data_IF_384418119303
#
_entry.id   IF_384418119303
#
_cell.length_a   1.000
_cell.length_b   1.000
_cell.length_c   1.000
_cell.angle_alpha   90.00
_cell.angle_beta   90.00
_cell.angle_gamma   90.00
#
_symmetry.space_group_name_H-M   'P 1'
#
loop_
_entity.id
_entity.type
_entity.pdbx_description
1 polymer ?
#
# COMPACT_ATOMS: atom_id res chain seq x y z
N UNK A 1 26.71 -3.35 -29.83
CA UNK A 1 26.04 -2.02 -28.92
C UNK A 1 25.07 -2.63 -28.36
N UNK A 2 24.72 -2.90 -27.01
CA UNK A 2 23.59 -3.52 -26.28
C UNK A 2 22.48 -2.42 -25.79
N UNK A 3 21.18 -2.52 -25.73
CA UNK A 3 19.88 -1.50 -24.95
C UNK A 3 19.95 -1.35 -23.79
N UNK A 4 20.78 -0.13 -23.08
CA UNK A 4 20.53 0.32 -21.92
C UNK A 4 19.27 0.61 -21.51
N UNK A 5 19.06 -0.17 -20.26
CA UNK A 5 17.68 0.36 -19.25
C UNK A 5 16.81 -0.60 -19.11
N UNK A 6 16.81 -1.87 -18.43
CA UNK A 6 16.23 -2.11 -17.92
C UNK A 6 16.25 -2.22 -16.50
N UNK A 7 15.50 -1.29 -15.70
CA UNK A 7 15.17 -1.17 -14.13
C UNK A 7 13.88 -1.98 -13.94
N UNK A 8 14.28 -3.30 -13.57
CA UNK A 8 13.67 -4.31 -13.04
C UNK A 8 14.58 -4.63 -11.43
N UNK A 9 13.89 -3.96 -10.30
CA UNK A 9 14.21 -4.51 -9.23
C UNK A 9 13.17 -3.64 -8.44
N UNK A 10 12.49 -4.89 -8.28
CA UNK A 10 11.77 -4.92 -5.92
C UNK A 10 11.21 -6.68 -6.38
N UNK A 11 12.25 -7.25 -6.82
CA UNK A 11 12.12 -8.95 -6.13
C UNK A 11 12.33 -8.86 -5.06
N UNK A 12 12.24 -8.30 -4.13
CA UNK A 12 11.84 -9.05 -2.48
C UNK A 12 10.43 -10.44 -2.43
N UNK A 13 11.45 -11.42 -2.93
CA UNK A 13 11.49 -12.91 -2.43
C UNK A 13 9.64 -13.01 -2.19
N UNK A 14 9.39 -14.11 -2.89
CA UNK A 14 8.97 -15.04 -2.90
C UNK A 14 8.86 -16.47 -3.91
N UNK A 15 10.12 -17.01 -3.11
CA UNK A 15 10.40 -18.46 -3.72
C UNK A 15 9.22 -19.17 -3.37
N UNK A 16 9.36 -20.06 -4.68
CA UNK A 16 7.79 -20.77 -4.93
C UNK A 16 8.07 -21.97 -4.40
N UNK A 17 8.02 -21.72 -3.05
CA UNK A 17 7.31 -23.27 -1.87
C UNK A 17 6.59 -23.00 -1.63
N UNK A 18 5.44 -23.96 -1.23
CA UNK A 18 4.09 -24.13 -0.36
C UNK A 18 3.05 -23.12 -0.25
N UNK A 19 2.86 -22.59 -1.54
CA UNK A 19 1.42 -21.73 -1.67
C UNK A 19 0.17 -22.27 -1.03
N UNK A 20 -0.06 -23.27 -0.43
CA UNK A 20 -1.18 -23.72 -0.26
C UNK A 20 -1.20 -24.27 1.35
N UNK A 21 -0.30 -24.57 2.15
CA UNK A 21 -0.48 -24.98 3.23
C UNK A 21 -0.39 -23.67 4.53
N UNK A 22 -0.08 -22.69 4.26
CA UNK A 22 0.64 -21.50 5.22
C UNK A 22 -1.38 -20.44 5.26
N UNK A 23 -1.82 -20.67 4.40
CA UNK A 23 -3.38 -19.75 4.33
C UNK A 23 -3.99 -20.09 5.51
N UNK A 24 -4.47 -21.22 4.84
CA UNK A 24 -5.83 -21.80 6.08
C UNK A 24 -5.13 -21.03 7.57
N UNK A 25 -3.48 -21.63 7.78
CA UNK A 25 -3.32 -21.88 9.32
C UNK A 25 -3.44 -20.35 9.96
N UNK A 26 -3.16 -19.30 8.91
CA UNK A 26 -3.07 -17.79 9.49
C UNK A 26 -4.21 -17.75 9.25
N UNK A 27 -5.24 -18.09 8.43
CA UNK A 27 -6.90 -17.48 8.91
C UNK A 27 -7.39 -17.88 9.96
N UNK A 28 -6.94 -19.28 9.79
CA UNK A 28 -6.98 -19.79 11.71
C UNK A 28 -6.57 -19.13 13.19
N UNK A 29 -5.52 -18.42 13.16
CA UNK A 29 -4.60 -17.99 13.49
C UNK A 29 -5.59 -16.32 14.11
N UNK A 30 -5.57 -15.76 12.85
CA UNK A 30 -6.31 -14.67 12.42
C UNK A 30 -8.32 -15.01 13.53
N UNK A 31 -8.77 -15.75 13.14
CA UNK A 31 -10.24 -16.14 13.59
C UNK A 31 -10.11 -16.45 15.03
N UNK A 32 -8.67 -16.76 15.72
CA UNK A 32 -8.41 -17.37 17.01
C UNK A 32 -8.06 -15.95 17.80
N UNK A 33 -7.37 -15.18 17.32
CA UNK A 33 -6.97 -13.74 18.35
C UNK A 33 -7.77 -12.38 18.07
N UNK A 34 -8.35 -12.71 16.44
CA UNK A 34 -9.09 -11.01 16.52
C UNK A 34 -10.86 -11.68 16.02
N UNK A 35 -11.28 -10.71 17.21
CA UNK A 35 -12.41 -11.23 17.37
C UNK A 35 -13.32 -10.28 17.04
N UNK A 36 -14.47 -9.90 15.58
CA UNK A 36 -14.65 -8.90 15.39
C UNK A 36 -15.74 -8.16 15.50
N UNK A 37 -16.34 -8.74 17.00
CA UNK A 37 -17.01 -7.17 17.98
C UNK A 37 -16.19 -6.61 18.57
N UNK A 38 -14.78 -6.68 18.97
CA UNK A 38 -13.95 -5.63 19.21
C UNK A 38 -13.73 -4.28 18.48
N UNK A 39 -14.09 -4.44 17.07
CA UNK A 39 -13.87 -3.58 16.09
C UNK A 39 -15.53 -3.26 15.47
N UNK A 40 -16.63 -3.45 16.14
CA UNK A 40 -17.62 -3.16 15.63
C UNK A 40 -18.24 -3.75 14.31
N UNK A 41 -17.82 -4.91 13.89
CA UNK A 41 -17.76 -5.31 12.76
C UNK A 41 -18.85 -6.39 12.58
N UNK A 42 -19.70 -6.33 11.78
CA UNK A 42 -21.15 -7.32 11.68
C UNK A 42 -20.23 -9.09 11.24
N UNK A 43 -20.22 -8.87 10.16
CA UNK A 43 -19.11 -9.86 9.21
C UNK A 43 -18.12 -8.63 8.26
N UNK A 44 -17.12 -9.57 7.72
CA UNK A 44 -16.41 -9.69 6.82
C UNK A 44 -16.73 -10.18 5.32
N UNK A 45 -16.41 -9.31 3.91
CA UNK A 45 -16.33 -9.96 2.93
C UNK A 45 -15.06 -10.34 2.59
N UNK A 46 -14.89 -12.06 2.53
CA UNK A 46 -13.28 -12.25 2.20
C UNK A 46 -13.78 -12.51 0.43
N UNK A 47 -12.70 -11.51 -0.40
CA UNK A 47 -12.46 -11.70 -2.08
C UNK A 47 -11.37 -12.44 -2.04
N UNK A 48 -11.16 -12.88 -3.02
CA UNK A 48 -10.06 -13.72 -3.44
C UNK A 48 -9.48 -12.56 -4.75
N UNK A 49 -7.96 -12.06 -4.90
CA UNK A 49 -7.65 -11.53 -5.76
C UNK A 49 -7.00 -11.99 -6.90
N UNK A 50 -6.85 -10.90 -7.81
CA UNK A 50 -6.29 -11.86 -8.85
C UNK A 50 -4.53 -12.28 -8.60
N UNK A 51 -3.79 -11.58 -7.94
CA UNK A 51 -2.82 -11.91 -7.33
C UNK A 51 -2.50 -13.16 -6.26
N UNK A 52 -3.71 -13.50 -6.24
CA UNK A 52 -4.10 -14.99 -5.24
C UNK A 52 -4.02 -14.90 -3.78
N UNK A 53 -3.96 -13.06 -3.36
CA UNK A 53 -4.26 -12.22 -2.22
C UNK A 53 -6.02 -12.81 -1.70
N UNK A 54 -6.10 -13.10 0.09
CA UNK A 54 -7.28 -12.27 0.32
C UNK A 54 -7.48 -10.74 0.59
N UNK A 55 -8.39 -10.24 0.00
CA UNK A 55 -9.29 -8.98 0.31
C UNK A 55 -9.89 -9.25 1.50
N UNK A 56 -10.18 -8.31 2.68
CA UNK A 56 -11.66 -8.39 3.64
C UNK A 56 -12.28 -6.96 3.28
N UNK A 57 -13.29 -7.18 2.85
CA UNK A 57 -14.27 -6.05 2.81
C UNK A 57 -15.00 -5.87 4.21
N UNK A 58 -15.01 -4.87 4.65
CA UNK A 58 -15.65 -4.51 5.71
C UNK A 58 -16.90 -3.44 5.34
N UNK A 59 -18.24 -4.09 5.37
CA UNK A 59 -19.21 -3.57 5.07
C UNK A 59 -19.73 -2.85 6.38
N UNK A 60 -20.76 -1.45 5.98
CA UNK A 60 -20.97 -0.94 6.81
C UNK A 60 -21.09 1.12 6.90
N UNK A 61 -21.50 1.75 7.91
CA UNK A 61 -20.84 2.54 8.05
C UNK A 61 -19.64 2.93 9.10
N UNK A 62 -19.15 4.03 8.66
CA UNK A 62 -17.69 4.15 9.29
C UNK A 62 -16.74 2.88 8.77
N UNK A 63 -17.03 2.15 7.55
CA UNK A 63 -16.12 1.02 7.10
C UNK A 63 -14.55 1.05 6.92
N UNK A 64 -14.20 3.10 6.87
CA UNK A 64 -13.10 3.28 6.71
C UNK A 64 -12.06 2.73 7.68
N UNK A 65 -12.63 3.44 9.01
CA UNK A 65 -11.92 3.48 10.70
C UNK A 65 -12.01 2.29 10.84
N UNK A 66 -12.65 1.39 11.00
CA UNK A 66 -13.42 -0.03 11.39
C UNK A 66 -11.74 -1.06 10.56
N UNK A 67 -12.17 -0.56 9.26
CA UNK A 67 -10.77 -1.28 8.54
C UNK A 67 -9.31 -1.27 8.66
N UNK A 68 -9.25 0.15 9.38
CA UNK A 68 -7.97 1.28 9.78
C UNK A 68 -7.44 0.26 10.89
N UNK A 69 -8.13 0.27 11.79
CA UNK A 69 -8.20 -0.48 13.39
C UNK A 69 -7.71 -1.91 13.08
N UNK A 70 -8.64 -2.44 12.27
CA UNK A 70 -8.60 -4.33 12.04
C UNK A 70 -6.94 -4.86 11.30
N UNK A 71 -7.14 -3.35 9.89
CA UNK A 71 -5.40 -3.78 9.20
C UNK A 71 -4.04 -3.31 10.63
N UNK A 72 -4.13 -2.64 11.61
CA UNK A 72 -3.45 -2.37 12.42
C UNK A 72 -3.14 -3.79 12.60
N UNK A 73 -4.47 -4.10 13.98
CA UNK A 73 -4.08 -5.29 14.64
C UNK A 73 -3.07 -6.45 13.83
N UNK A 74 -4.09 -6.60 12.43
CA UNK A 74 -3.44 -7.70 11.61
C UNK A 74 -1.77 -7.73 11.26
N UNK A 75 -1.88 -6.26 11.17
CA UNK A 75 -0.26 -6.50 11.00
C UNK A 75 0.55 -6.60 12.13
N UNK A 76 0.41 -6.76 13.39
CA UNK A 76 1.33 -6.62 14.60
C UNK A 76 1.11 -8.17 14.31
N UNK A 77 0.06 -8.91 13.81
CA UNK A 77 0.24 -10.67 14.44
C UNK A 77 0.80 -11.05 13.04
N UNK A 78 0.70 -10.73 12.25
CA UNK A 78 1.21 -10.81 10.65
C UNK A 78 2.10 -10.95 10.17
N UNK A 79 2.63 -9.41 10.13
CA UNK A 79 4.62 -8.98 9.86
C UNK A 79 5.28 -9.92 11.13
N UNK A 80 4.91 -10.13 12.06
CA UNK A 80 6.05 -11.16 12.75
C UNK A 80 6.18 -12.66 12.27
N UNK A 81 5.56 -12.87 11.68
CA UNK A 81 5.03 -14.31 10.62
C UNK A 81 5.84 -14.01 9.29
N UNK A 82 6.28 -12.90 9.32
CA UNK A 82 6.84 -12.89 7.41
C UNK A 82 5.73 -12.48 6.61
N UNK A 83 4.40 -11.77 6.76
CA UNK A 83 3.17 -11.81 6.41
C UNK A 83 3.25 -10.31 6.37
N UNK A 84 3.16 -9.82 4.66
CA UNK A 84 2.24 -8.53 4.49
C UNK A 84 0.49 -8.06 4.80
N UNK A 85 0.76 -6.96 5.52
CA UNK A 85 -1.07 -6.78 5.73
C UNK A 85 -1.05 -5.06 5.03
N UNK A 86 -1.94 -4.81 4.10
CA UNK A 86 -2.50 -4.04 3.16
C UNK A 86 -3.17 -3.30 3.63
N UNK A 87 -3.67 -2.09 3.52
CA UNK A 87 -4.70 -1.61 3.32
C UNK A 87 -5.37 -0.96 1.87
N UNK A 88 -5.64 -1.63 0.97
CA UNK A 88 -6.03 -0.91 0.08
C UNK A 88 -6.76 0.84 -0.12
N UNK A 89 -6.41 1.45 -0.90
CA UNK A 89 -6.88 2.43 -0.52
C UNK A 89 -7.09 3.35 -2.61
N UNK A 90 -8.38 4.03 -2.65
CA UNK A 90 -8.00 4.13 -4.39
C UNK A 90 -6.83 5.68 -4.47
N UNK A 91 -6.39 5.09 -5.34
CA UNK A 91 -5.17 6.32 -5.73
C UNK A 91 -5.64 6.65 -7.11
N UNK A 92 -4.90 8.39 -6.96
CA UNK A 92 -5.46 8.59 -8.32
C UNK A 92 -3.38 9.37 -8.55
N UNK A 93 -3.08 8.96 -10.26
CA UNK A 93 -1.82 9.66 -10.80
C UNK A 93 -2.02 11.17 -10.83
N UNK A 94 -1.03 12.06 -10.67
CA UNK A 94 -1.13 13.04 -10.46
C UNK A 94 0.49 13.91 -11.56
N UNK A 95 0.22 15.06 -12.33
CA UNK A 95 1.48 15.18 -12.79
C UNK A 95 1.56 16.74 -12.18
N UNK A 96 2.93 16.81 -11.84
CA UNK A 96 3.15 18.29 -11.47
C UNK A 96 4.54 18.46 -11.72
N UNK A 97 4.12 19.79 -12.30
CA UNK A 97 5.23 20.57 -13.04
C UNK A 97 5.53 22.32 -12.26
N UNK A 98 6.39 22.99 -12.92
CA UNK A 98 7.12 24.03 -12.58
C UNK A 98 8.01 23.61 -11.00
N UNK A 99 8.90 22.29 -11.10
CA UNK A 99 9.54 21.91 -9.58
C UNK A 99 10.64 23.03 -10.11
N UNK A 100 11.50 23.48 -9.09
CA UNK A 100 12.81 24.14 -8.56
C UNK A 100 13.34 23.42 -8.73
N UNK A 101 14.97 23.30 -8.88
CA UNK A 101 16.09 22.80 -8.99
C UNK A 101 16.45 22.25 -7.41
N UNK A 102 16.29 23.07 -6.74
CA UNK A 102 15.98 22.40 -5.42
C UNK A 102 14.93 21.90 -5.03
N UNK A 103 13.68 21.76 -5.70
CA UNK A 103 12.60 20.19 -5.35
C UNK A 103 13.35 19.18 -5.01
N UNK A 104 13.24 18.48 -3.73
CA UNK A 104 13.12 16.99 -3.35
C UNK A 104 11.69 16.59 -3.76
N UNK A 105 12.07 14.76 -3.46
CA UNK A 105 10.49 14.32 -3.68
C UNK A 105 9.87 14.42 -2.64
N UNK A 106 10.91 14.27 -1.30
CA UNK A 106 10.21 14.53 0.13
C UNK A 106 8.99 15.89 -0.12
N UNK A 107 9.64 17.26 -0.47
CA UNK A 107 8.98 18.17 -0.98
C UNK A 107 7.49 17.86 -1.76
N UNK A 108 7.93 17.15 -2.09
CA UNK A 108 6.60 16.97 -3.34
C UNK A 108 5.56 16.55 -2.21
N UNK A 109 5.75 15.14 -1.63
CA UNK A 109 5.15 14.28 -0.60
C UNK A 109 4.25 15.03 0.52
N UNK A 110 5.45 15.98 0.91
CA UNK A 110 4.35 16.85 2.35
C UNK A 110 3.93 17.82 1.85
N UNK A 111 3.89 18.59 0.60
CA UNK A 111 2.82 19.56 -0.06
C UNK A 111 1.68 18.67 -0.61
N UNK A 112 1.54 17.70 -1.45
CA UNK A 112 0.67 17.27 -1.51
C UNK A 112 0.16 16.26 -0.57
N UNK A 113 0.41 16.11 -0.09
CA UNK A 113 -0.42 15.09 1.35
C UNK A 113 -0.80 17.01 2.13
N UNK A 114 -0.03 17.57 2.48
CA UNK A 114 -1.01 19.02 3.07
C UNK A 114 -2.18 19.47 2.64
N UNK A 115 -2.09 20.03 1.19
CA UNK A 115 -3.05 20.15 0.23
C UNK A 115 -4.08 19.24 -0.24
N UNK A 116 -3.53 18.00 -0.07
CA UNK A 116 -4.92 16.80 -0.09
C UNK A 116 -5.51 16.00 1.16
N UNK A 117 -5.07 16.26 2.06
CA UNK A 117 -5.55 16.03 3.50
C UNK A 117 -5.25 14.43 3.30
N UNK A 118 -4.25 14.26 3.09
CA UNK A 118 -3.92 12.51 2.60
C UNK A 118 -2.38 12.09 3.83
N UNK A 119 -2.32 10.71 4.34
CA UNK A 119 -1.00 10.24 4.79
C UNK A 119 -0.07 10.41 3.82
N UNK A 120 1.51 10.96 3.77
CA UNK A 120 2.33 10.69 3.22
C UNK A 120 2.97 9.03 2.68
N UNK A 121 2.29 8.27 3.81
CA UNK A 121 2.63 6.80 3.06
C UNK A 121 1.42 6.41 2.25
N UNK A 122 0.49 6.86 1.66
CA UNK A 122 -0.08 6.60 0.24
C UNK A 122 0.08 7.62 -0.69
N UNK A 123 1.38 8.17 -0.44
CA UNK A 123 1.65 9.25 -1.84
C UNK A 123 3.29 8.25 -2.43
N UNK A 124 3.19 8.18 -3.42
CA UNK A 124 4.68 7.68 -4.27
C UNK A 124 4.39 8.49 -5.48
N UNK A 125 5.98 8.80 -5.29
CA UNK A 125 6.44 10.09 -6.18
C UNK A 125 7.41 9.69 -6.93
N UNK A 126 7.36 9.61 -8.05
CA UNK A 126 8.62 8.96 -9.28
C UNK A 126 9.78 9.85 -9.43
N UNK A 127 10.65 9.48 -10.03
CA UNK A 127 11.84 10.26 -10.34
C UNK A 127 11.62 11.89 -10.42
N UNK A 128 11.82 13.22 -10.11
CA UNK A 128 11.66 14.04 -10.43
C UNK A 128 12.57 14.41 -11.98
N UNK A 129 12.02 14.61 -13.15
CA UNK A 129 12.43 15.20 -14.18
C UNK A 129 12.86 16.82 -14.22
N UNK A 130 14.34 16.77 -14.10
CA UNK A 130 14.97 18.05 -14.05
C UNK A 130 14.97 18.42 -15.72
N UNK A 131 14.60 19.31 -16.42
CA UNK A 131 14.53 19.86 -17.36
C UNK A 131 15.70 20.46 -17.69
N UNK A 132 15.97 21.01 -19.38
CA UNK A 132 17.01 21.09 -19.50
C UNK A 132 17.21 22.73 -19.68
N UNK A 133 17.98 23.66 -19.59
CA UNK A 133 18.35 25.15 -19.68
C UNK A 133 17.21 26.19 -19.93
N UNK A 134 16.23 26.66 -18.92
CA UNK A 134 15.01 27.59 -19.52
C UNK A 134 14.11 27.06 -19.33
N UNK A 135 13.73 25.59 -18.42
CA UNK A 135 12.60 25.32 -18.03
C UNK A 135 12.28 24.54 -16.78
N UNK A 136 11.75 24.50 -15.66
CA UNK A 136 11.25 24.20 -14.38
C UNK A 136 11.31 22.26 -14.67
N UNK A 137 11.20 21.31 -13.44
CA UNK A 137 11.24 20.34 -13.32
C UNK A 137 9.74 19.67 -13.62
N UNK A 138 9.42 18.64 -13.21
CA UNK A 138 8.75 17.88 -13.64
C UNK A 138 8.28 16.52 -12.59
N UNK A 139 7.65 15.90 -12.51
CA UNK A 139 6.92 14.46 -11.86
C UNK A 139 5.36 14.05 -11.56
#
# INVERSE_FOLDING_TARGET
MPPRGEAEMDKTDSTGVDKQRSLKEVIQTIRGEVKLSDYQIISLRPKRTATGSILYEVPGVGSAEKADKLAVTLKALLEAKGLRVTRPVKRVELRVSGLDDASAPENVVEAVAAVGGCSAGNIRVGNINRAPAGRLGSV
#
